data_IF_943046051661
#
_entry.id   IF_943046051661
#
_cell.length_a   1.000
_cell.length_b   1.000
_cell.length_c   1.000
_cell.angle_alpha   90.00
_cell.angle_beta   90.00
_cell.angle_gamma   90.00
#
_symmetry.space_group_name_H-M   'P 1'
#
loop_
_entity.id
_entity.type
_entity.pdbx_description
1 polymer ?
#
# COMPACT_ATOMS: atom_id res chain seq x y z
N UNK A 1 -37.01 -5.95 32.05
CA UNK A 1 -35.89 -5.02 32.47
C UNK A 1 -34.40 -5.16 32.65
N UNK A 2 -34.02 -6.00 33.09
CA UNK A 2 -32.47 -5.91 32.88
C UNK A 2 -32.37 -6.95 31.69
N UNK A 3 -32.76 -7.64 31.01
CA UNK A 3 -32.74 -8.29 29.49
C UNK A 3 -32.79 -6.95 28.80
N UNK A 4 -33.47 -5.82 28.76
CA UNK A 4 -33.08 -4.75 27.70
C UNK A 4 -32.02 -3.73 28.02
N UNK A 5 -31.53 -3.89 29.26
CA UNK A 5 -30.20 -2.85 29.61
C UNK A 5 -29.23 -4.12 29.11
N UNK A 6 -29.13 -5.16 29.55
CA UNK A 6 -27.75 -5.40 28.78
C UNK A 6 -27.76 -6.04 27.28
N UNK A 7 -29.21 -5.37 26.58
CA UNK A 7 -28.87 -5.07 25.01
C UNK A 7 -28.21 -3.79 24.95
N UNK A 8 -28.58 -2.59 25.29
CA UNK A 8 -28.53 -1.33 25.56
C UNK A 8 -26.83 -1.08 25.63
N UNK A 9 -26.39 -2.10 26.64
CA UNK A 9 -25.33 -1.76 26.97
C UNK A 9 -23.73 -2.80 26.04
N UNK A 10 -24.61 -3.59 25.13
CA UNK A 10 -24.05 -4.19 24.42
C UNK A 10 -24.02 -3.14 23.10
N UNK A 11 -25.01 -2.77 22.24
CA UNK A 11 -25.04 -2.08 21.33
C UNK A 11 -24.41 -0.73 21.85
N UNK A 12 -24.15 -0.02 22.66
CA UNK A 12 -22.93 1.16 23.00
C UNK A 12 -22.10 0.60 22.75
N UNK A 13 -21.32 -0.51 23.20
CA UNK A 13 -19.93 -1.09 23.21
C UNK A 13 -19.96 -1.21 21.41
N UNK A 14 -20.92 -2.10 21.10
CA UNK A 14 -20.64 -2.03 19.29
C UNK A 14 -20.36 -0.69 18.49
N UNK A 15 -21.15 -0.38 19.08
CA UNK A 15 -20.89 1.20 18.27
C UNK A 15 -19.08 2.06 18.59
N UNK A 16 -19.01 1.58 19.81
CA UNK A 16 -17.35 2.43 20.42
C UNK A 16 -16.42 1.34 19.53
N UNK A 17 -16.49 0.53 19.41
CA UNK A 17 -16.16 -0.80 18.70
C UNK A 17 -15.80 -0.83 17.11
N UNK A 18 -17.11 -0.43 16.42
CA UNK A 18 -16.84 0.06 15.29
C UNK A 18 -16.48 1.50 14.89
N UNK A 19 -16.72 2.32 15.82
CA UNK A 19 -15.88 3.60 15.69
C UNK A 19 -14.06 3.76 15.96
N UNK A 20 -14.06 2.49 16.47
CA UNK A 20 -12.29 2.46 16.71
C UNK A 20 -11.63 1.79 15.29
N UNK A 21 -12.37 0.40 14.93
CA UNK A 21 -11.79 -0.09 13.79
C UNK A 21 -12.09 1.20 12.49
N UNK A 22 -13.11 2.00 12.65
CA UNK A 22 -13.10 2.81 11.58
C UNK A 22 -11.85 4.21 11.20
N UNK A 23 -12.01 4.29 12.49
CA UNK A 23 -10.40 4.94 13.03
C UNK A 23 -9.38 4.55 12.58
N UNK A 24 -8.73 3.38 12.97
CA UNK A 24 -7.57 2.44 12.22
C UNK A 24 -7.67 2.14 11.01
N UNK A 25 -8.92 1.79 10.27
CA UNK A 25 -8.92 1.75 8.96
C UNK A 25 -8.55 2.87 7.95
N UNK A 26 -9.07 4.09 8.35
CA UNK A 26 -8.92 4.93 8.02
C UNK A 26 -7.81 5.93 8.28
N UNK A 27 -6.72 5.59 8.95
CA UNK A 27 -5.51 5.17 9.23
C UNK A 27 -4.15 4.24 8.61
N UNK A 28 -4.92 3.34 7.66
CA UNK A 28 -3.90 2.60 7.34
C UNK A 28 -3.89 2.90 5.49
N UNK A 29 -2.52 3.56 5.46
CA UNK A 29 -2.80 3.53 3.62
C UNK A 29 -2.53 1.46 2.86
N UNK A 30 -3.63 1.98 2.09
CA UNK A 30 -3.78 0.95 0.99
C UNK A 30 -2.29 0.90 0.88
N UNK A 31 -1.61 -0.46 0.58
CA UNK A 31 0.04 -0.80 0.36
C UNK A 31 0.04 -0.75 -1.16
N UNK A 32 0.09 0.37 -2.00
CA UNK A 32 0.41 0.51 -3.37
C UNK A 32 1.24 -0.20 -3.94
N UNK A 33 1.96 -1.22 -3.26
CA UNK A 33 3.04 -1.56 -3.60
C UNK A 33 2.18 -3.38 -4.24
N UNK A 34 1.33 -4.01 -4.02
CA UNK A 34 0.55 -4.77 -4.09
C UNK A 34 -0.08 -4.54 -5.51
N UNK A 35 -0.21 -3.75 -6.10
CA UNK A 35 -1.09 -2.90 -7.17
C UNK A 35 -0.63 -2.76 -8.66
N UNK A 36 0.99 -3.34 -8.81
CA UNK A 36 1.67 -3.51 -9.78
C UNK A 36 2.90 -3.40 -9.54
N UNK A 37 3.70 -4.25 -10.66
CA UNK A 37 5.03 -4.41 -11.00
C UNK A 37 6.03 -3.24 -10.75
N UNK A 38 5.47 -1.95 -11.43
CA UNK A 38 6.29 -1.19 -11.39
C UNK A 38 5.34 -0.06 -10.35
N UNK A 39 6.18 1.07 -9.96
CA UNK A 39 6.16 2.16 -8.92
C UNK A 39 6.62 3.30 -8.98
N UNK A 40 6.04 4.21 -8.74
CA UNK A 40 7.43 5.75 -9.08
C UNK A 40 7.10 5.84 -7.35
N UNK A 41 8.27 6.09 -7.17
CA UNK A 41 8.18 7.18 -5.84
C UNK A 41 7.00 8.89 -5.54
N UNK A 42 6.60 8.31 -4.78
CA UNK A 42 5.91 10.31 -5.08
C UNK A 42 6.52 11.31 -4.82
N UNK A 43 7.57 11.44 -3.78
CA UNK A 43 8.18 12.55 -3.82
C UNK A 43 9.74 12.70 -4.60
N UNK A 44 10.33 11.78 -4.91
CA UNK A 44 11.29 11.77 -5.75
C UNK A 44 11.13 11.38 -7.63
N UNK A 45 9.87 11.38 -7.34
CA UNK A 45 9.55 10.96 -9.05
C UNK A 45 10.50 9.33 -9.69
N UNK A 46 11.66 8.63 -8.60
CA UNK A 46 12.13 7.34 -8.61
C UNK A 46 11.21 6.29 -9.80
N UNK A 47 11.55 5.75 -10.34
CA UNK A 47 11.08 4.63 -11.28
C UNK A 47 11.44 3.17 -10.49
N UNK A 48 10.59 2.09 -9.86
CA UNK A 48 11.44 1.18 -9.44
C UNK A 48 10.08 -0.24 -9.91
N UNK A 49 10.76 -1.25 -10.12
CA UNK A 49 10.46 -2.59 -10.86
C UNK A 49 10.67 -3.45 -9.84
N UNK A 50 9.40 -4.82 -9.97
CA UNK A 50 9.17 -5.47 -9.14
C UNK A 50 10.36 -6.75 -9.68
N UNK A 51 11.53 -7.40 -9.08
CA UNK A 51 11.52 -8.62 -9.79
C UNK A 51 11.71 -9.60 -8.34
N UNK A 52 11.28 -10.59 -8.60
CA UNK A 52 10.49 -11.70 -7.83
C UNK A 52 9.96 -10.80 -6.85
N UNK A 53 10.83 -10.79 -5.85
CA UNK A 53 10.32 -9.78 -4.40
C UNK A 53 11.72 -9.11 -3.56
N UNK A 54 11.98 -8.44 -4.85
CA UNK A 54 13.16 -7.32 -4.99
C UNK A 54 12.71 -5.84 -5.37
N UNK A 55 12.59 -5.01 -5.33
CA UNK A 55 12.46 -3.45 -6.22
C UNK A 55 13.60 -3.23 -6.78
N UNK A 56 13.81 -3.24 -7.91
CA UNK A 56 14.70 -2.30 -8.48
C UNK A 56 14.79 -0.99 -8.83
N UNK A 57 15.51 0.02 -8.76
CA UNK A 57 15.03 1.46 -9.26
C UNK A 57 15.60 0.97 -10.48
N UNK A 58 15.04 1.98 -11.44
CA UNK A 58 15.16 1.83 -12.89
C UNK A 58 15.34 3.25 -13.57
N UNK A 59 15.89 4.15 -14.77
CA UNK A 59 16.50 4.62 -15.42
C UNK A 59 14.87 5.59 -15.91
N UNK A 60 14.16 4.50 -16.51
CA UNK A 60 13.06 4.65 -17.47
C UNK A 60 12.09 3.99 -17.09
N UNK A 61 10.50 4.61 -17.84
CA UNK A 61 9.62 3.36 -17.54
C UNK A 61 9.78 2.96 -19.03
N UNK A 62 10.28 2.82 -19.92
CA UNK A 62 10.28 1.52 -21.16
C UNK A 62 11.06 0.39 -20.81
N UNK A 63 12.23 1.01 -19.73
CA UNK A 63 13.11 -0.39 -19.34
C UNK A 63 12.49 -0.77 -18.28
N UNK A 64 11.87 -0.40 -17.18
CA UNK A 64 10.80 -0.35 -16.43
C UNK A 64 9.63 -1.83 -16.71
N UNK A 65 8.85 -1.50 -18.50
CA UNK A 65 7.84 -2.19 -19.00
C UNK A 65 8.54 -3.18 -19.63
N UNK A 66 9.32 -3.48 -20.13
CA UNK A 66 10.45 -3.96 -20.89
C UNK A 66 10.73 -5.10 -19.85
N UNK A 67 10.89 -5.45 -18.38
CA UNK A 67 11.52 -5.91 -17.70
C UNK A 67 10.75 -6.60 -16.67
N UNK A 68 9.23 -5.78 -16.74
CA UNK A 68 8.17 -6.83 -16.35
C UNK A 68 7.12 -7.03 -17.58
N UNK A 69 7.58 -6.73 -17.95
CA UNK A 69 6.38 -7.76 -19.64
C UNK A 69 5.49 -7.24 -19.80
N UNK A 70 4.71 -5.84 -19.38
CA UNK A 70 3.84 -4.99 -19.31
C UNK A 70 3.88 -3.83 -19.83
N UNK A 71 2.34 -3.57 -20.35
CA UNK A 71 2.60 -1.84 -20.55
C UNK A 71 2.04 -1.21 -19.56
N UNK A 72 1.70 -1.85 -18.47
CA UNK A 72 1.17 -0.93 -17.08
C UNK A 72 1.93 0.59 -16.75
N UNK A 73 0.97 1.37 -16.67
CA UNK A 73 1.65 2.54 -16.05
C UNK A 73 2.59 2.52 -14.55
N UNK A 74 3.17 3.55 -14.12
CA UNK A 74 3.64 3.40 -12.56
C UNK A 74 2.20 3.77 -11.40
N UNK A 75 2.43 3.29 -10.63
CA UNK A 75 1.64 3.84 -9.70
C UNK A 75 2.66 4.79 -9.00
N UNK A 76 2.00 5.58 -8.39
CA UNK A 76 2.67 6.41 -7.44
C UNK A 76 2.33 5.70 -5.84
N UNK A 77 3.32 5.84 -4.80
CA UNK A 77 3.76 5.23 -4.08
C UNK A 77 4.40 5.99 -3.50
N UNK A 78 4.48 6.25 -2.09
CA UNK A 78 4.78 7.21 -0.91
C UNK A 78 6.66 6.91 -0.72
N UNK A 79 7.38 7.67 -0.26
CA UNK A 79 8.56 7.19 -0.43
C UNK A 79 8.86 6.22 0.96
N UNK A 80 8.33 6.31 2.27
CA UNK A 80 8.19 5.35 2.98
C UNK A 80 8.31 4.09 2.97
N UNK A 81 6.70 3.71 1.97
CA UNK A 81 7.01 2.59 1.83
C UNK A 81 7.58 1.47 0.53
N UNK A 82 8.25 2.61 -0.10
CA UNK A 82 9.53 1.94 -0.25
C UNK A 82 10.86 1.66 -0.25
N UNK A 83 10.83 2.32 1.44
CA UNK A 83 11.79 2.33 2.37
C UNK A 83 11.78 1.11 2.73
N UNK A 84 10.60 0.46 3.37
CA UNK A 84 10.41 -0.83 3.79
C UNK A 84 10.03 -2.18 3.37
N UNK A 85 10.92 -1.88 1.93
CA UNK A 85 11.04 -3.10 0.93
C UNK A 85 12.54 -3.37 0.75
N UNK A 86 12.54 -4.70 0.16
CA UNK A 86 13.90 -5.36 -0.01
C UNK A 86 14.03 -4.80 -1.36
N UNK A 87 15.38 -3.95 -1.66
CA UNK A 87 15.94 -2.72 -2.85
C UNK A 87 16.97 -3.76 -3.11
N UNK A 88 16.78 -3.61 -4.15
CA UNK A 88 17.82 -4.13 -5.29
C UNK A 88 19.12 -3.79 -6.11
N UNK A 89 20.21 -3.57 -6.71
CA UNK A 89 21.04 -2.90 -7.69
C UNK A 89 20.00 -2.02 -8.81
N UNK A 90 20.72 -1.08 -9.24
CA UNK A 90 19.79 -0.40 -10.45
C UNK A 90 19.75 -1.59 -11.52
N UNK A 91 18.42 -1.24 -12.26
CA UNK A 91 18.27 -1.92 -13.51
C UNK A 91 17.92 -0.87 -14.56
N UNK A 92 18.53 -0.91 -16.13
CA UNK A 92 18.21 0.02 -16.95
C UNK A 92 18.78 -0.35 -18.09
#
# INVERSE_FOLDING_TARGET
RARTTSLALGCVLAIVAAMGCAFVALLRPQSALGQGPIVMGRESGALYVRVDDVWHPVLNLASARLIAATNANPQPVSESELGHTKRGPLLG
#
